data_IF_590911020884
#
_entry.id   IF_590911020884
#
_cell.length_a   1.000
_cell.length_b   1.000
_cell.length_c   1.000
_cell.angle_alpha   90.00
_cell.angle_beta   90.00
_cell.angle_gamma   90.00
#
_symmetry.space_group_name_H-M   'P 1'
#
loop_
_entity.id
_entity.type
_entity.pdbx_description
1 polymer ?
#
# COMPACT_ATOMS: atom_id res chain seq x y z
N UNK A 1 -4.97 16.44 12.00
CA UNK A 1 -4.66 15.15 12.06
C UNK A 1 -3.28 14.90 12.59
N UNK A 2 -2.14 15.33 12.05
CA UNK A 2 -0.94 15.63 12.84
C UNK A 2 -1.10 15.32 14.26
N UNK A 3 -1.88 15.92 15.02
CA UNK A 3 -1.98 15.35 16.77
C UNK A 3 -2.35 14.48 17.08
N UNK A 4 -2.92 13.48 16.39
CA UNK A 4 -3.01 12.43 17.04
C UNK A 4 -2.09 11.56 16.75
N UNK A 5 -1.56 11.70 15.43
CA UNK A 5 -0.20 10.49 15.36
C UNK A 5 0.40 10.70 16.17
N UNK A 6 0.94 12.24 16.40
CA UNK A 6 2.13 12.55 17.08
C UNK A 6 1.87 11.64 18.65
N UNK A 7 0.96 11.95 19.08
CA UNK A 7 -0.31 11.56 20.59
C UNK A 7 0.26 9.99 20.51
N UNK A 8 0.10 9.51 19.65
CA UNK A 8 -0.74 8.19 20.10
C UNK A 8 1.15 7.04 18.72
N UNK A 9 2.35 7.05 19.17
CA UNK A 9 3.61 6.39 18.80
C UNK A 9 3.13 4.78 18.56
N UNK A 10 2.42 4.59 19.61
CA UNK A 10 2.10 3.14 19.97
C UNK A 10 0.97 2.34 19.37
N UNK A 11 0.38 2.92 18.33
CA UNK A 11 -0.76 3.01 17.67
C UNK A 11 -0.31 1.70 16.45
N UNK A 12 -1.15 0.58 16.39
CA UNK A 12 -0.45 -0.52 15.72
C UNK A 12 -1.86 -0.98 14.22
N UNK A 13 -2.89 -0.77 14.57
CA UNK A 13 -4.22 -0.89 14.27
C UNK A 13 -5.28 -0.16 13.82
N UNK A 14 -4.84 1.67 13.59
CA UNK A 14 -6.00 2.38 13.12
C UNK A 14 -6.98 1.67 12.06
N UNK A 15 -8.09 1.59 12.09
CA UNK A 15 -9.64 2.05 11.36
C UNK A 15 -9.81 3.05 11.13
N UNK A 16 -10.69 3.77 10.15
CA UNK A 16 -11.30 5.27 9.63
C UNK A 16 -12.36 4.70 8.93
N UNK A 17 -13.14 4.66 9.65
CA UNK A 17 -14.12 5.20 8.72
C UNK A 17 -15.17 6.23 8.67
N UNK A 18 -15.59 6.70 7.00
CA UNK A 18 -16.34 8.13 7.12
C UNK A 18 -15.51 9.44 7.23
N UNK A 19 -14.50 9.31 7.29
CA UNK A 19 -13.75 10.72 7.86
C UNK A 19 -13.58 11.72 6.55
N UNK A 20 -13.42 12.99 6.93
CA UNK A 20 -13.23 13.86 6.14
C UNK A 20 -11.65 14.23 5.51
N UNK A 21 -10.96 13.54 6.23
CA UNK A 21 -9.62 13.84 6.04
C UNK A 21 -9.04 12.98 4.69
N UNK A 22 -8.16 13.95 3.72
CA UNK A 22 -7.74 13.22 2.81
C UNK A 22 -5.95 12.59 2.88
N UNK A 23 -5.58 12.21 1.67
CA UNK A 23 -4.67 11.31 1.88
C UNK A 23 -3.49 11.53 2.63
N UNK A 24 -3.43 12.88 2.50
CA UNK A 24 -2.29 13.61 3.71
C UNK A 24 -2.79 13.15 4.79
N UNK A 25 -3.87 13.00 5.19
CA UNK A 25 -3.78 12.56 6.75
C UNK A 25 -3.92 11.01 7.38
N UNK A 26 -3.91 10.59 6.09
CA UNK A 26 -3.50 9.06 6.39
C UNK A 26 -1.79 8.83 6.25
N UNK A 27 -1.28 9.82 5.41
CA UNK A 27 0.54 9.98 5.13
C UNK A 27 0.56 10.31 7.06
N UNK A 28 0.26 11.40 7.37
CA UNK A 28 0.39 11.80 8.98
C UNK A 28 0.16 10.63 9.46
N UNK A 29 -0.77 9.94 9.58
CA UNK A 29 -1.24 8.51 11.18
C UNK A 29 0.38 7.32 10.48
N UNK A 30 0.68 7.30 9.39
CA UNK A 30 1.61 6.41 9.29
C UNK A 30 3.31 6.69 9.52
N UNK A 31 3.11 8.35 9.46
CA UNK A 31 4.39 8.66 9.83
C UNK A 31 4.64 9.44 11.38
N UNK A 32 3.31 9.32 12.20
CA UNK A 32 3.64 9.69 13.61
C UNK A 32 3.51 8.10 14.29
N UNK A 33 2.91 7.21 13.78
CA UNK A 33 2.21 5.49 14.08
C UNK A 33 3.86 4.67 13.48
N UNK A 34 5.19 4.66 14.02
CA UNK A 34 6.20 3.93 13.91
C UNK A 34 5.44 2.02 13.98
N UNK A 35 5.12 1.94 14.38
CA UNK A 35 4.56 0.37 15.08
C UNK A 35 3.52 0.11 14.43
N UNK A 36 2.56 1.07 13.09
CA UNK A 36 1.97 0.55 12.59
C UNK A 36 2.01 -0.99 11.62
N UNK A 37 1.05 -1.64 11.97
CA UNK A 37 0.99 -2.74 11.29
C UNK A 37 -0.13 -2.78 10.53
N UNK A 38 -1.38 -2.77 10.85
CA UNK A 38 -2.65 -2.62 9.81
C UNK A 38 -3.24 -1.91 9.73
N UNK A 39 -3.49 -0.66 8.56
CA UNK A 39 -4.20 0.51 7.92
C UNK A 39 -5.65 0.19 7.46
N UNK A 40 -6.92 0.37 7.76
CA UNK A 40 -7.79 0.33 7.49
C UNK A 40 -8.59 1.31 7.23
N UNK A 41 -9.08 1.62 5.86
CA UNK A 41 -9.72 2.96 5.51
C UNK A 41 -11.01 2.45 4.77
N UNK A 42 -11.81 3.02 5.40
CA UNK A 42 -13.43 2.75 4.78
C UNK A 42 -14.33 4.11 4.30
N UNK A 43 -14.68 4.18 3.15
CA UNK A 43 -15.62 5.06 2.32
C UNK A 43 -14.71 7.02 2.98
N UNK A 44 -13.37 7.19 3.29
CA UNK A 44 -12.90 8.06 3.40
C UNK A 44 -13.00 9.03 2.17
N UNK A 45 -12.95 10.21 2.11
CA UNK A 45 -12.95 11.34 1.34
C UNK A 45 -11.71 11.99 0.84
N UNK A 46 -11.98 13.14 0.06
CA UNK A 46 -11.00 14.22 0.03
C UNK A 46 -9.01 13.08 -0.98
N UNK A 47 -9.71 12.60 -1.74
CA UNK A 47 -8.75 11.58 -2.34
C UNK A 47 -8.33 11.92 -3.46
N UNK A 48 -8.27 13.85 -3.66
CA UNK A 48 -8.65 14.18 -5.04
C UNK A 48 -7.14 14.68 -5.44
N UNK A 49 -6.61 14.17 -4.51
CA UNK A 49 -4.90 14.19 -4.99
C UNK A 49 -3.92 13.10 -4.68
N UNK A 50 -3.04 12.42 -5.49
CA UNK A 50 -2.56 11.48 -5.53
C UNK A 50 -1.39 11.40 -4.24
N UNK A 51 -0.94 10.41 -3.67
CA UNK A 51 0.14 10.92 -2.44
C UNK A 51 1.54 11.07 -2.90
N UNK A 52 1.88 11.80 -3.50
CA UNK A 52 3.03 12.47 -3.48
C UNK A 52 4.60 12.49 -2.25
N UNK A 53 4.68 11.32 -2.36
CA UNK A 53 5.32 10.59 -1.40
C UNK A 53 6.79 10.67 -1.91
N UNK A 54 7.00 12.10 -2.35
CA UNK A 54 8.45 12.63 -2.62
C UNK A 54 8.85 13.46 -1.50
N UNK A 55 9.71 13.32 -0.55
CA UNK A 55 9.98 13.83 0.23
C UNK A 55 11.63 14.90 -0.26
N UNK A 56 11.12 16.15 -1.04
CA UNK A 56 12.11 16.71 -0.82
C UNK A 56 12.58 17.50 0.29
N UNK A 57 12.75 16.83 1.63
CA UNK A 57 13.11 17.44 2.75
C UNK A 57 14.61 16.88 3.40
N UNK A 58 15.45 17.18 2.90
CA UNK A 58 16.78 16.67 3.50
C UNK A 58 17.29 16.33 4.89
N UNK A 59 16.19 15.93 5.53
CA UNK A 59 16.11 15.78 7.19
C UNK A 59 16.05 14.27 7.45
N UNK A 60 15.43 13.50 6.75
CA UNK A 60 14.63 12.41 7.15
C UNK A 60 14.37 12.15 6.07
N UNK A 61 15.74 10.52 5.65
CA UNK A 61 16.00 9.71 4.79
C UNK A 61 14.83 8.48 5.07
N UNK A 62 13.96 8.40 4.11
CA UNK A 62 13.40 6.72 4.34
C UNK A 62 11.97 7.11 3.64
N UNK A 63 11.48 6.77 2.43
CA UNK A 63 10.49 6.42 2.19
C UNK A 63 8.95 6.25 2.87
N UNK A 64 8.27 7.38 3.34
CA UNK A 64 7.71 7.07 4.28
C UNK A 64 6.17 6.23 4.58
N UNK A 65 7.03 5.16 4.62
CA UNK A 65 5.75 4.03 5.17
C UNK A 65 6.68 3.46 6.49
N UNK A 66 5.55 2.59 7.53
CA UNK A 66 6.07 2.18 8.67
C UNK A 66 6.24 0.84 7.83
N UNK A 67 7.80 0.14 8.14
CA UNK A 67 8.19 -0.80 7.81
C UNK A 67 7.65 -1.56 8.72
N UNK A 68 6.63 -1.49 9.88
CA UNK A 68 6.52 -2.29 10.98
C UNK A 68 4.70 -2.64 9.36
N UNK A 69 4.63 -2.38 8.75
CA UNK A 69 2.86 -2.58 8.09
C UNK A 69 2.82 -3.72 7.07
N UNK A 70 1.84 -4.48 7.72
CA UNK A 70 1.99 -5.67 7.23
C UNK A 70 0.40 -5.90 6.43
N UNK A 71 -0.39 -5.23 6.94
CA UNK A 71 -1.74 -5.18 6.33
C UNK A 71 -2.85 -3.91 5.72
N UNK A 72 -2.88 -3.89 4.44
CA UNK A 72 -3.71 -2.84 4.03
C UNK A 72 -5.11 -3.12 3.61
N UNK A 73 -6.23 -2.64 4.83
CA UNK A 73 -7.64 -2.96 4.08
C UNK A 73 -8.00 -1.33 3.22
N UNK A 74 -8.76 -1.48 2.00
CA UNK A 74 -9.19 -0.30 1.58
C UNK A 74 -11.02 -0.63 1.16
N UNK A 75 -11.71 0.23 1.46
CA UNK A 75 -13.29 -0.14 1.48
C UNK A 75 -13.94 0.66 0.88
N UNK A 76 -14.89 0.80 -0.11
CA UNK A 76 -15.48 1.75 -1.02
C UNK A 76 -14.80 3.08 -0.89
N UNK A 77 -13.57 3.25 -1.27
CA UNK A 77 -12.58 4.39 -1.31
C UNK A 77 -12.83 4.69 -3.22
N UNK A 78 -13.18 5.83 -3.08
CA UNK A 78 -12.98 7.10 -4.48
C UNK A 78 -11.35 7.38 -4.62
N UNK A 79 -10.79 7.09 -5.92
CA UNK A 79 -9.20 7.22 -5.85
C UNK A 79 -8.03 6.73 -5.22
N UNK A 80 -8.67 5.39 -4.87
CA UNK A 80 -7.45 4.50 -4.19
C UNK A 80 -6.53 4.42 -4.84
N UNK A 81 -6.02 4.14 -5.85
CA UNK A 81 -5.07 4.37 -6.11
C UNK A 81 -4.14 5.68 -5.88
N UNK A 82 -4.33 6.64 -5.26
CA UNK A 82 -3.63 7.52 -4.56
C UNK A 82 -2.16 6.92 -3.68
N UNK A 83 -2.89 5.58 -3.25
CA UNK A 83 -2.22 5.19 -2.36
C UNK A 83 -0.88 4.14 -3.09
N UNK A 84 -1.27 3.91 -4.37
CA UNK A 84 -0.27 2.92 -5.18
C UNK A 84 1.13 2.91 -4.37
N UNK A 85 1.78 4.05 -4.31
CA UNK A 85 3.09 4.26 -3.98
C UNK A 85 3.27 4.07 -2.20
N UNK A 86 2.33 3.79 -1.46
CA UNK A 86 2.36 3.59 -0.67
C UNK A 86 2.22 2.33 0.00
N UNK A 87 1.59 1.62 -1.24
CA UNK A 87 1.71 -0.24 -0.82
C UNK A 87 2.72 -0.81 -1.81
N UNK A 88 3.05 -0.09 -2.76
CA UNK A 88 4.35 -0.34 -3.71
C UNK A 88 5.68 -0.49 -2.28
N UNK A 89 5.80 0.69 -1.45
CA UNK A 89 6.93 1.65 -0.59
C UNK A 89 6.60 0.37 0.95
N UNK A 90 5.66 -0.69 0.84
CA UNK A 90 5.73 -1.00 1.80
C UNK A 90 6.10 -2.58 1.86
N UNK A 91 7.68 -2.76 1.98
CA UNK A 91 8.42 -4.26 1.56
C UNK A 91 7.68 -5.42 2.44
N UNK A 92 7.02 -5.10 3.55
CA UNK A 92 6.69 -5.67 4.86
C UNK A 92 5.23 -6.38 4.90
N UNK A 93 4.40 -5.43 4.21
CA UNK A 93 3.36 -5.99 3.35
C UNK A 93 2.61 -7.26 2.76
N UNK A 94 2.14 -8.24 3.97
CA UNK A 94 1.78 -9.44 3.74
C UNK A 94 -0.01 -9.60 2.99
N UNK A 95 -0.61 -8.71 3.52
CA UNK A 95 -2.25 -8.39 2.98
C UNK A 95 -2.28 -7.22 2.26
N UNK A 96 -3.12 -7.55 1.34
CA UNK A 96 -3.86 -6.00 0.82
C UNK A 96 -5.23 -6.57 0.20
N UNK A 97 -6.29 -5.42 0.77
CA UNK A 97 -7.55 -5.76 0.58
C UNK A 97 -8.21 -4.40 -0.29
N UNK A 98 -8.80 -4.68 -0.83
CA UNK A 98 -9.55 -3.52 -2.13
C UNK A 98 -11.32 -4.04 -1.94
N UNK A 99 -11.94 -3.65 -1.62
CA UNK A 99 -13.41 -3.82 -0.96
C UNK A 99 -14.07 -2.59 -2.13
N UNK A 100 -14.82 -2.57 -3.37
CA UNK A 100 -15.19 -1.53 -4.04
C UNK A 100 -14.77 -0.02 -4.14
N UNK A 101 -13.22 -0.26 -4.83
CA UNK A 101 -12.51 0.68 -4.54
C UNK A 101 -12.45 0.99 -6.34
N UNK A 102 -12.61 2.75 -6.39
CA UNK A 102 -12.85 3.23 -7.97
C UNK A 102 -11.49 3.64 -8.00
N UNK A 103 -11.39 3.86 -9.66
CA UNK A 103 -10.11 4.97 -10.37
C UNK A 103 -9.08 4.29 -10.41
N UNK A 104 -8.06 4.72 -11.07
CA UNK A 104 -7.14 4.29 -12.20
C UNK A 104 -6.18 3.48 -11.69
N UNK A 105 -6.61 1.94 -11.35
CA UNK A 105 -5.23 0.90 -11.20
C UNK A 105 -4.35 0.38 -12.10
N UNK A 106 -4.96 0.82 -13.27
CA UNK A 106 -3.80 0.24 -14.18
C UNK A 106 -2.54 0.24 -14.06
N UNK A 107 -2.06 1.25 -13.53
CA UNK A 107 -0.11 1.34 -13.33
C UNK A 107 0.21 0.19 -12.17
N UNK A 108 -0.87 -0.08 -11.19
CA UNK A 108 -0.21 -0.93 -10.15
C UNK A 108 0.17 -2.22 -10.38
N UNK A 109 0.09 -2.93 -10.83
CA UNK A 109 0.09 -4.16 -11.38
C UNK A 109 1.16 -4.47 -11.76
N UNK A 110 1.51 -3.34 -12.98
CA UNK A 110 2.88 -3.23 -13.55
C UNK A 110 4.38 -2.51 -12.85
N UNK A 111 4.05 -2.03 -11.53
CA UNK A 111 4.86 -1.68 -10.69
C UNK A 111 5.14 -2.60 -9.44
N UNK A 112 4.18 -3.62 -9.21
CA UNK A 112 4.16 -4.70 -8.27
C UNK A 112 5.48 -5.60 -8.67
N UNK A 113 6.39 -6.29 -9.65
CA UNK A 113 7.38 -7.09 -9.36
C UNK A 113 8.48 -6.10 -9.53
N UNK A 114 8.73 -4.96 -9.46
CA UNK A 114 9.67 -4.32 -9.03
C UNK A 114 9.84 -3.87 -7.41
N UNK A 115 8.22 -4.00 -6.99
CA UNK A 115 8.39 -3.10 -5.29
C UNK A 115 8.49 -4.15 -4.44
N UNK A 116 9.08 -5.43 -5.15
CA UNK A 116 9.68 -6.25 -4.10
C UNK A 116 9.13 -6.98 -2.71
N UNK A 117 7.29 -6.49 -2.85
CA UNK A 117 6.22 -6.96 -1.75
C UNK A 117 6.43 -7.96 -1.20
N UNK A 118 6.26 -8.38 0.36
CA UNK A 118 6.11 -9.67 1.18
C UNK A 118 5.06 -9.96 0.46
N UNK A 119 3.75 -9.71 -0.33
CA UNK A 119 2.50 -9.80 -0.35
C UNK A 119 2.36 -11.44 -0.43
N UNK A 120 1.20 -11.60 0.44
CA UNK A 120 1.11 -13.30 0.71
C UNK A 120 -0.86 -13.65 0.51
N UNK A 121 -1.35 -12.43 0.80
CA UNK A 121 -2.69 -12.53 0.29
C UNK A 121 -3.19 -11.22 -0.13
N UNK A 122 -4.02 -11.42 -1.40
CA UNK A 122 -4.27 -10.32 -1.99
C UNK A 122 -5.99 -10.64 -2.23
N UNK A 123 -6.80 -9.79 -2.08
CA UNK A 123 -8.54 -9.51 -1.66
C UNK A 123 -9.18 -8.20 -2.97
N UNK A 124 -9.38 -8.77 -4.28
CA UNK A 124 -9.92 -7.33 -4.90
C UNK A 124 -11.78 -7.95 -5.02
N UNK A 125 -12.44 -7.22 -4.93
CA UNK A 125 -13.73 -7.31 -4.88
C UNK A 125 -14.33 -5.98 -5.64
N UNK A 126 -15.20 -6.33 -6.24
CA UNK A 126 -15.94 -5.20 -7.45
C UNK A 126 -14.72 -3.87 -7.64
N UNK A 127 -13.75 -4.32 -8.18
CA UNK A 127 -12.63 -3.96 -8.53
C UNK A 127 -12.76 -3.40 -10.20
N UNK A 128 -12.92 -2.30 -10.61
CA UNK A 128 -12.53 -1.90 -11.99
C UNK A 128 -11.04 -2.71 -12.68
N UNK A 129 -10.96 -3.57 -13.09
CA UNK A 129 -9.22 -4.13 -12.92
C UNK A 129 -9.52 -3.89 -14.66
N UNK A 130 -8.48 -4.07 -15.89
CA UNK A 130 -8.38 -4.50 -17.09
C UNK A 130 -7.82 -6.08 -17.21
N UNK A 131 -7.90 -7.11 -17.84
CA UNK A 131 -7.28 -8.11 -18.16
C UNK A 131 -6.11 -8.22 -18.10
N UNK A 132 -5.38 -7.32 -18.96
CA UNK A 132 -3.71 -7.27 -19.12
C UNK A 132 -3.10 -6.92 -17.50
N UNK A 133 -3.81 -6.62 -16.31
CA UNK A 133 -3.13 -6.53 -15.59
C UNK A 133 -3.54 -7.61 -14.25
N UNK A 134 -4.65 -8.31 -14.39
CA UNK A 134 -5.15 -9.42 -13.50
C UNK A 134 -4.06 -10.13 -14.48
N UNK A 135 -3.37 -10.38 -15.17
CA UNK A 135 -2.54 -11.28 -15.97
C UNK A 135 -1.27 -10.59 -15.22
N UNK A 136 -0.42 -9.71 -15.24
CA UNK A 136 0.26 -8.88 -14.26
C UNK A 136 -0.01 -9.58 -12.75
N UNK A 137 -1.03 -9.49 -12.04
CA UNK A 137 -0.88 -9.87 -10.82
C UNK A 137 -0.38 -11.42 -10.55
N UNK A 138 -1.21 -11.87 -11.62
CA UNK A 138 -1.33 -13.55 -11.63
C UNK A 138 0.39 -14.00 -11.92
N UNK A 139 1.28 -13.24 -12.36
CA UNK A 139 2.44 -13.42 -13.08
C UNK A 139 3.34 -13.46 -11.62
N UNK A 140 2.79 -11.64 -10.70
CA UNK A 140 3.65 -12.00 -9.48
C UNK A 140 3.18 -12.92 -8.48
N UNK A 141 2.28 -13.78 -8.78
CA UNK A 141 1.66 -14.76 -7.85
C UNK A 141 2.62 -16.16 -7.93
N UNK A 142 2.66 -16.37 -9.19
CA UNK A 142 3.52 -17.23 -9.83
C UNK A 142 5.57 -17.11 -9.69
N UNK A 143 5.49 -15.87 -9.79
CA UNK A 143 7.19 -15.77 -9.35
C UNK A 143 7.31 -16.04 -7.90
N UNK A 144 6.71 -15.43 -6.71
CA UNK A 144 6.26 -15.45 -5.33
C UNK A 144 6.29 -16.99 -4.86
N UNK A 145 5.96 -17.54 -5.29
CA UNK A 145 5.71 -19.03 -5.36
C UNK A 145 6.93 -20.32 -5.60
N UNK A 146 7.93 -19.36 -6.96
CA UNK A 146 8.46 -20.07 -7.49
C UNK A 146 10.14 -19.95 -7.09
N UNK A 147 9.96 -19.21 -6.10
CA UNK A 147 11.34 -18.89 -5.42
C UNK A 147 11.44 -19.84 -3.56
N UNK A 148 10.28 -20.58 -3.34
CA UNK A 148 10.86 -21.49 -3.04
C UNK A 148 11.00 -22.85 -3.44
N UNK A 149 11.73 -22.70 -4.83
CA UNK A 149 12.35 -24.21 -5.40
C UNK A 149 13.67 -23.81 -6.78
N UNK A 150 14.24 -22.61 -6.15
CA UNK A 150 14.94 -22.28 -7.64
C UNK A 150 16.39 -21.37 -6.03
N UNK A 151 16.77 -22.28 -5.68
CA UNK A 151 18.73 -22.42 -5.27
C UNK A 151 19.19 -22.36 -6.60
N UNK A 152 19.97 -21.67 -6.95
CA UNK A 152 21.19 -21.50 -7.91
C UNK A 152 20.73 -20.70 -9.03
N UNK A 153 21.30 -19.52 -9.26
CA UNK A 153 21.71 -18.95 -10.23
C UNK A 153 22.75 -18.01 -10.01
N UNK A 154 23.73 -18.03 -9.37
CA UNK A 154 24.67 -18.58 -9.66
C UNK A 154 25.34 -17.65 -10.73
N UNK A 155 25.88 -16.73 -11.08
CA UNK A 155 26.61 -16.07 -12.35
C UNK A 155 26.61 -15.77 -13.53
N UNK A 156 27.22 -14.93 -13.80
CA UNK A 156 28.26 -14.67 -15.42
C UNK A 156 26.97 -14.10 -16.40
N UNK A 157 27.25 -12.86 -16.32
CA UNK A 157 27.90 -12.57 -17.97
C UNK A 157 27.10 -12.03 -18.66
#
# INVERSE_FOLDING_TARGET
>A
MFGLAVATPALRKPSVASCSFGASGALAILRGCPLLEELSLKRLRGLDSPLLLVDNDDNAGGNATSSSLRSICFKELYNAQCFALLILGAPNLKSLKLFCCSGGWDPFPEALPTAALALAEVHLEKLQVIDSRLTALALYANETVGEGRAGSRASRL
#
